data_IF_727990390553
#
_entry.id   IF_727990390553
#
_cell.length_a   1.000
_cell.length_b   1.000
_cell.length_c   1.000
_cell.angle_alpha   90.00
_cell.angle_beta   90.00
_cell.angle_gamma   90.00
#
_symmetry.space_group_name_H-M   'P 1'
#
loop_
_entity.id
_entity.type
_entity.pdbx_description
1 polymer ?
#
# COMPACT_ATOMS: atom_id res chain seq x y z
N UNK A 1 11.29 -7.98 -15.70
CA UNK A 1 9.98 -8.04 -15.10
C UNK A 1 10.28 -7.30 -13.98
N UNK A 2 9.05 -6.92 -13.74
CA UNK A 2 8.79 -5.69 -13.25
C UNK A 2 8.68 -6.15 -11.72
N UNK A 3 8.47 -4.76 -10.84
CA UNK A 3 8.60 -5.04 -9.19
C UNK A 3 7.81 -4.36 -8.85
N UNK A 4 7.16 -4.95 -7.84
CA UNK A 4 5.84 -4.53 -6.33
C UNK A 4 6.39 -3.93 -5.26
N UNK A 5 6.47 -2.67 -5.23
CA UNK A 5 6.93 -2.38 -3.98
C UNK A 5 5.84 -2.61 -2.95
N UNK A 6 5.96 -3.10 -1.94
CA UNK A 6 4.89 -3.42 -0.68
C UNK A 6 5.62 -2.80 0.54
N UNK A 7 4.84 -2.29 1.23
CA UNK A 7 5.05 -1.65 2.31
C UNK A 7 3.89 -1.54 3.35
N UNK A 8 4.36 -1.27 4.80
CA UNK A 8 3.34 -1.41 5.81
C UNK A 8 3.55 -1.06 6.93
N UNK A 9 2.96 -0.15 8.01
CA UNK A 9 3.70 0.23 9.13
C UNK A 9 3.13 -1.49 9.94
N UNK A 10 2.52 -1.52 9.92
CA UNK A 10 2.14 -2.88 10.71
C UNK A 10 3.38 -4.13 10.26
N UNK A 11 3.14 -5.09 11.17
CA UNK A 11 4.11 -6.71 11.27
C UNK A 11 3.56 -7.05 9.79
N UNK A 12 4.72 -8.51 9.06
CA UNK A 12 4.16 -8.87 8.40
C UNK A 12 3.49 -10.31 8.74
N UNK A 13 2.97 -10.78 9.53
CA UNK A 13 2.40 -11.36 10.57
C UNK A 13 1.03 -10.54 10.11
N UNK A 14 0.62 -9.47 10.57
CA UNK A 14 -0.76 -8.57 10.40
C UNK A 14 -1.41 -8.76 9.30
N UNK A 15 -0.27 -8.50 8.17
CA UNK A 15 -0.55 -8.05 6.86
C UNK A 15 -0.90 -9.40 5.91
N UNK A 16 0.19 -11.09 6.59
CA UNK A 16 -0.34 -11.99 6.14
C UNK A 16 -1.69 -12.69 5.33
N UNK A 17 -2.46 -12.21 5.36
CA UNK A 17 -3.88 -13.06 4.92
C UNK A 17 -3.76 -11.63 4.35
N UNK A 18 -3.64 -10.87 3.97
CA UNK A 18 -4.05 -9.52 3.07
C UNK A 18 -2.88 -10.08 1.92
N UNK A 19 -1.69 -10.06 2.08
CA UNK A 19 -0.58 -10.51 1.20
C UNK A 19 -0.98 -11.62 0.37
N UNK A 20 -1.56 -12.79 1.27
CA UNK A 20 -2.22 -13.78 0.08
C UNK A 20 -2.95 -13.83 -1.05
N UNK A 21 -3.89 -13.53 -0.32
CA UNK A 21 -5.18 -12.49 -1.12
C UNK A 21 -4.84 -11.51 -2.12
N UNK A 22 -3.63 -10.68 -2.30
CA UNK A 22 -3.21 -9.96 -3.00
C UNK A 22 -2.34 -10.98 -4.33
N UNK A 23 -1.69 -11.65 -3.76
CA UNK A 23 -0.91 -13.04 -4.48
C UNK A 23 -1.67 -13.61 -5.01
N UNK A 24 -2.66 -14.23 -4.67
CA UNK A 24 -3.88 -15.17 -5.45
C UNK A 24 -4.44 -14.04 -6.36
N UNK A 25 -4.66 -12.87 -6.27
CA UNK A 25 -5.77 -11.54 -7.32
C UNK A 25 -4.27 -11.63 -8.47
N UNK A 26 -3.42 -11.39 -8.23
CA UNK A 26 -2.34 -10.79 -8.96
C UNK A 26 -2.22 -12.18 -9.97
N UNK A 27 -2.10 -13.65 -9.11
CA UNK A 27 -1.96 -14.80 -10.22
C UNK A 27 -3.11 -14.85 -11.08
N UNK A 28 -4.04 -15.04 -10.48
CA UNK A 28 -5.27 -15.38 -11.68
C UNK A 28 -5.37 -13.83 -12.49
N UNK A 29 -5.03 -12.88 -12.28
CA UNK A 29 -4.37 -11.40 -13.20
C UNK A 29 -3.47 -11.96 -14.23
N UNK A 30 -2.83 -13.44 -14.58
CA UNK A 30 -1.38 -13.56 -15.14
C UNK A 30 -0.28 -12.84 -14.52
N UNK A 31 -0.10 -12.56 -13.06
CA UNK A 31 1.64 -11.97 -13.18
C UNK A 31 1.30 -13.36 -11.31
N UNK A 32 2.35 -13.74 -11.37
CA UNK A 32 3.05 -14.79 -10.67
C UNK A 32 4.25 -14.32 -10.31
N UNK A 33 4.66 -14.36 -8.72
CA UNK A 33 5.43 -13.65 -7.95
C UNK A 33 6.83 -15.13 -8.47
N UNK A 34 8.17 -14.40 -8.46
CA UNK A 34 9.22 -15.48 -8.86
C UNK A 34 8.89 -15.37 -10.37
N UNK A 35 8.33 -15.81 -11.14
CA UNK A 35 7.76 -16.29 -12.19
C UNK A 35 8.29 -14.89 -13.42
N UNK A 36 7.36 -13.95 -13.47
CA UNK A 36 6.91 -12.81 -14.11
C UNK A 36 6.74 -11.58 -13.51
N UNK A 37 6.51 -11.28 -12.22
CA UNK A 37 6.75 -10.04 -11.40
C UNK A 37 7.76 -10.60 -9.70
N UNK A 38 8.13 -9.57 -9.91
CA UNK A 38 8.86 -9.59 -8.63
C UNK A 38 7.71 -8.87 -7.29
N UNK A 39 8.07 -8.85 -5.92
CA UNK A 39 7.72 -8.68 -4.78
C UNK A 39 8.50 -8.22 -3.85
N UNK A 40 9.32 -6.88 -3.24
CA UNK A 40 9.83 -6.20 -2.49
C UNK A 40 8.54 -5.99 -1.52
N UNK A 41 9.25 -6.57 0.06
CA UNK A 41 8.12 -6.25 1.20
C UNK A 41 9.37 -5.30 2.13
N UNK A 42 8.41 -4.78 2.83
CA UNK A 42 9.43 -3.74 3.51
C UNK A 42 7.95 -3.66 4.64
N UNK A 43 8.35 -4.01 6.11
CA UNK A 43 7.63 -3.51 6.97
C UNK A 43 8.14 -2.74 8.43
N UNK A 44 7.67 -1.85 8.73
CA UNK A 44 7.80 -1.17 9.69
C UNK A 44 7.81 -1.24 11.49
N UNK A 45 7.26 -2.23 11.33
CA UNK A 45 6.93 -3.14 12.68
C UNK A 45 6.68 -2.16 13.83
N UNK A 46 5.97 -1.34 13.61
CA UNK A 46 5.16 -0.03 14.26
C UNK A 46 6.12 1.30 14.27
N UNK A 47 7.14 1.39 14.25
CA UNK A 47 8.39 2.58 13.91
C UNK A 47 7.94 3.00 12.52
N UNK A 48 7.17 4.26 12.47
CA UNK A 48 6.92 5.35 11.80
C UNK A 48 8.12 6.04 10.89
N UNK A 49 9.22 6.11 11.50
CA UNK A 49 10.37 6.73 11.04
C UNK A 49 10.76 5.80 9.69
N UNK A 50 10.66 4.73 9.71
CA UNK A 50 11.65 4.03 9.07
C UNK A 50 10.30 4.13 7.09
N UNK A 51 9.06 4.55 7.09
CA UNK A 51 8.41 4.50 6.01
C UNK A 51 8.86 5.41 5.11
N UNK A 52 8.77 6.73 5.10
CA UNK A 52 9.72 7.70 4.93
C UNK A 52 10.79 6.75 3.57
N UNK A 53 11.84 6.87 4.21
CA UNK A 53 13.22 5.70 3.99
C UNK A 53 12.50 4.74 2.82
N UNK A 54 11.96 3.84 3.16
CA UNK A 54 11.12 2.60 2.58
C UNK A 54 10.97 3.42 1.48
N UNK A 55 9.65 4.52 1.08
CA UNK A 55 9.04 4.90 0.23
C UNK A 55 10.10 5.06 -1.02
N UNK A 56 11.15 5.80 -0.24
CA UNK A 56 12.25 6.69 -1.36
C UNK A 56 12.70 5.64 -1.94
N UNK A 57 13.28 5.07 -1.15
CA UNK A 57 14.41 3.29 -1.65
C UNK A 57 13.14 2.72 -3.03
N UNK A 58 11.91 2.63 -2.61
CA UNK A 58 11.22 2.58 -3.43
C UNK A 58 11.04 2.97 -5.72
N UNK A 59 11.45 4.46 -4.99
CA UNK A 59 11.54 5.25 -5.82
C UNK A 59 12.97 5.08 -6.68
N UNK A 60 14.17 5.17 -5.87
CA UNK A 60 15.23 4.86 -6.67
C UNK A 60 15.33 3.71 -7.19
N UNK A 61 14.31 2.36 -6.88
CA UNK A 61 14.47 1.14 -7.08
C UNK A 61 14.00 1.02 -8.72
N UNK A 62 12.91 2.33 -9.05
CA UNK A 62 12.22 2.34 -9.72
C UNK A 62 11.04 1.11 -9.72
N UNK A 63 10.21 0.67 -9.17
CA UNK A 63 9.53 -0.05 -8.69
C UNK A 63 8.13 0.22 -9.82
N UNK A 64 7.58 -0.58 -10.25
CA UNK A 64 6.66 -0.57 -11.29
C UNK A 64 5.16 0.51 -10.53
N UNK A 65 4.99 -0.18 -9.76
CA UNK A 65 3.90 0.18 -8.47
C UNK A 65 4.28 -0.03 -6.97
N UNK A 66 3.44 0.68 -6.19
CA UNK A 66 4.03 0.79 -4.98
C UNK A 66 2.41 0.59 -4.16
N UNK A 67 2.05 -0.69 -3.50
CA UNK A 67 1.27 -0.95 -2.41
C UNK A 67 1.58 -0.37 -1.25
N UNK A 68 0.67 0.05 -0.95
CA UNK A 68 0.66 0.82 0.74
C UNK A 68 -0.54 -0.11 1.57
N UNK A 69 0.40 -0.25 2.69
CA UNK A 69 -0.52 -1.66 3.36
C UNK A 69 -1.30 -0.64 4.60
N UNK A 70 -1.41 0.66 4.62
CA UNK A 70 -1.53 1.33 6.19
C UNK A 70 -1.54 2.53 5.21
N UNK A 71 -2.29 3.87 6.38
CA UNK A 71 -2.32 5.57 5.88
C UNK A 71 -1.15 5.85 6.34
N UNK A 72 0.08 5.33 7.33
CA UNK A 72 1.48 6.17 7.61
C UNK A 72 1.96 5.83 5.92
N UNK A 73 1.65 4.39 5.03
CA UNK A 73 2.74 4.19 4.40
C UNK A 73 2.04 4.68 3.36
N UNK A 74 0.60 5.12 3.17
CA UNK A 74 0.15 5.70 1.97
C UNK A 74 0.44 7.50 1.86
N UNK A 75 0.60 7.52 2.93
CA UNK A 75 1.23 9.04 3.17
C UNK A 75 2.66 9.09 2.84
N UNK A 76 3.63 8.26 3.57
CA UNK A 76 4.71 8.16 2.96
C UNK A 76 4.86 7.97 1.37
N UNK A 77 4.40 7.12 0.55
CA UNK A 77 4.44 6.94 -0.52
C UNK A 77 4.19 8.22 -1.57
N UNK A 78 2.95 8.72 -0.96
CA UNK A 78 2.92 9.80 -1.71
C UNK A 78 3.54 11.22 -2.01
N UNK A 79 4.41 11.24 -0.68
CA UNK A 79 5.06 12.20 -0.42
C UNK A 79 6.33 11.99 -1.25
N UNK A 80 6.80 10.56 -1.16
CA UNK A 80 7.80 10.25 -1.87
C UNK A 80 7.79 10.18 -3.78
N UNK A 81 6.71 10.46 -4.36
CA UNK A 81 6.70 10.39 -6.12
C UNK A 81 5.18 10.48 -6.36
N UNK A 82 5.10 11.36 -7.60
CA UNK A 82 4.02 11.66 -8.18
C UNK A 82 3.74 11.21 -9.62
N UNK A 83 4.78 10.11 -9.76
CA UNK A 83 4.73 9.59 -10.87
C UNK A 83 4.79 7.67 -11.05
N UNK A 84 5.23 7.41 -9.80
CA UNK A 84 5.04 5.49 -9.17
C UNK A 84 3.71 5.64 -9.05
N UNK A 85 2.64 4.48 -9.62
CA UNK A 85 1.46 4.56 -9.06
C UNK A 85 1.47 3.97 -7.59
N UNK A 86 0.56 4.57 -6.96
CA UNK A 86 0.04 4.04 -5.68
C UNK A 86 -1.15 3.37 -5.64
N UNK A 87 -1.29 2.33 -4.64
CA UNK A 87 -2.37 1.72 -4.74
C UNK A 87 -1.83 1.64 -3.49
N UNK A 88 -3.32 1.89 -2.51
CA UNK A 88 -3.51 2.29 -0.54
C UNK A 88 -4.33 0.99 -0.51
N UNK A 89 -4.22 0.63 0.83
CA UNK A 89 -5.10 -0.13 1.45
C UNK A 89 -4.96 0.19 3.04
N UNK A 90 -6.19 1.19 3.34
CA UNK A 90 -6.41 1.57 5.04
C UNK A 90 -8.11 1.81 5.37
N UNK A 91 -7.81 1.60 6.75
CA UNK A 91 -9.33 1.66 7.74
C UNK A 91 -9.73 3.05 7.72
N UNK A 92 -9.39 4.26 7.13
CA UNK A 92 -9.72 5.47 6.98
C UNK A 92 -10.10 5.99 5.95
N UNK A 93 -10.92 7.21 6.13
CA UNK A 93 -11.62 7.68 4.79
C UNK A 93 -10.39 8.73 3.73
N UNK A 94 -9.99 8.56 2.99
CA UNK A 94 -8.37 8.77 2.00
C UNK A 94 -9.13 10.37 1.57
N UNK A 95 -10.27 10.65 1.32
CA UNK A 95 -10.02 11.95 0.98
C UNK A 95 -10.20 13.13 2.10
N UNK A 96 -10.74 12.68 3.42
CA UNK A 96 -10.85 13.62 4.48
C UNK A 96 -9.08 13.66 5.00
N UNK A 97 -8.27 12.60 4.90
CA UNK A 97 -6.79 12.19 5.09
C UNK A 97 -6.13 13.09 4.26
N UNK A 98 -6.48 14.04 2.96
CA UNK A 98 -6.02 14.77 1.98
C UNK A 98 -5.19 13.18 1.19
N UNK A 99 -5.75 12.10 1.21
CA UNK A 99 -4.65 10.87 0.07
C UNK A 99 -4.89 10.91 -1.13
N UNK A 100 -6.35 11.13 -1.11
CA UNK A 100 -6.71 11.14 -2.77
C UNK A 100 -7.57 12.90 -2.58
N UNK A 101 -8.15 13.35 -3.83
CA UNK A 101 -9.00 14.48 -3.96
C UNK A 101 -10.30 14.30 -3.74
N UNK A 102 -10.69 12.98 -4.40
CA UNK A 102 -12.13 12.19 -4.38
C UNK A 102 -12.18 10.88 -4.48
N UNK A 103 -12.89 10.05 -4.17
CA UNK A 103 -13.27 8.38 -4.47
C UNK A 103 -13.59 7.98 -5.65
N UNK A 104 -14.10 8.76 -6.72
CA UNK A 104 -14.40 8.42 -8.02
C UNK A 104 -13.05 9.31 -8.80
N UNK A 105 -12.65 10.18 -8.50
CA UNK A 105 -11.28 10.75 -9.07
C UNK A 105 -10.42 11.40 -8.52
N UNK A 106 -9.33 10.52 -7.98
CA UNK A 106 -8.63 10.55 -6.88
C UNK A 106 -7.21 11.75 -7.51
N UNK A 107 -7.51 12.13 -8.47
CA UNK A 107 -6.64 13.19 -9.26
C UNK A 107 -5.12 13.02 -8.88
N UNK A 108 -4.37 11.90 -9.26
CA UNK A 108 -3.16 12.39 -9.56
C UNK A 108 -2.88 10.64 -9.75
N UNK A 109 -1.51 9.64 -9.37
CA UNK A 109 -1.36 8.77 -9.35
C UNK A 109 -1.49 7.52 -8.01
N UNK A 110 -2.51 8.07 -6.97
CA UNK A 110 -2.66 7.52 -5.94
C UNK A 110 -4.02 7.03 -6.09
N UNK A 111 -4.48 5.16 -5.97
CA UNK A 111 -5.88 4.98 -6.12
C UNK A 111 -5.39 3.86 -5.21
N UNK A 112 -6.46 3.18 -4.40
CA UNK A 112 -6.75 2.13 -3.47
C UNK A 112 -8.34 1.79 -2.89
N UNK A 113 -8.35 1.09 -1.63
CA UNK A 113 -9.23 0.50 -1.00
C UNK A 113 -9.68 0.65 0.63
N UNK A 114 -10.57 1.72 0.53
CA UNK A 114 -10.81 1.86 2.11
C UNK A 114 -11.64 0.74 2.72
N UNK A 115 -11.07 0.09 3.30
CA UNK A 115 -11.93 -0.76 4.94
C UNK A 115 -12.72 -0.10 5.87
N UNK A 116 -14.26 -0.08 5.67
CA UNK A 116 -14.98 0.71 6.58
C UNK A 116 -15.24 -0.22 7.24
N UNK A 117 -15.44 0.05 9.12
CA UNK A 117 -15.28 -0.50 9.90
C UNK A 117 -16.94 -0.01 10.64
N UNK A 118 -17.10 0.92 10.40
CA UNK A 118 -18.23 1.78 10.68
C UNK A 118 -19.29 1.31 12.07
N UNK A 119 -19.54 0.16 11.94
CA UNK A 119 -19.90 -0.14 13.24
C UNK A 119 -19.24 -1.50 14.29
N UNK A 120 -17.97 -1.65 13.81
CA UNK A 120 -17.08 -2.81 14.64
C UNK A 120 -15.91 -2.21 15.58
N UNK A 121 -16.13 -0.50 15.45
CA UNK A 121 -14.58 0.61 16.05
C UNK A 121 -15.41 0.39 18.01
N UNK A 122 -16.85 0.49 18.16
CA UNK A 122 -17.17 0.09 19.84
C UNK A 122 -16.49 -1.09 20.12
N UNK A 123 -16.11 -2.34 19.23
CA UNK A 123 -16.50 -3.45 20.02
C UNK A 123 -14.74 -4.17 20.06
N UNK A 124 -13.69 -3.03 19.42
CA UNK A 124 -12.40 -3.77 19.16
C UNK A 124 -11.61 -3.21 20.48
N UNK A 125 -12.34 -2.75 22.00
CA UNK A 125 -11.95 -2.49 22.80
C UNK A 125 -11.83 -3.47 23.93
#
# INVERSE_FOLDING_TARGET
MPVLGYFSSQSSNWDAPRLSALRQSLAEAGYVEGSNLGIEYRWAEGDYHRLAAQAEEFVRRGVAVIVAGSLPAALAAKAATTSIPIVFVMGADPVKLGVVASLNQPGGNVTGLMQFYGALGGKRL
#
